data_IF_727417881578
#
_entry.id   IF_727417881578
#
_cell.length_a   1.000
_cell.length_b   1.000
_cell.length_c   1.000
_cell.angle_alpha   90.00
_cell.angle_beta   90.00
_cell.angle_gamma   90.00
#
_symmetry.space_group_name_H-M   'P 1'
#
loop_
_entity.id
_entity.type
_entity.pdbx_description
1 polymer ?
#
# COMPACT_ATOMS: atom_id res chain seq x y z
N UNK A 1 -14.77 -4.94 3.90
CA UNK A 1 -16.16 -5.09 4.31
C UNK A 1 -16.46 -4.85 2.46
N UNK A 2 -16.56 -3.31 2.20
CA UNK A 2 -17.16 -3.25 0.76
C UNK A 2 -16.50 -4.29 -0.15
N UNK A 3 -15.42 -4.30 -0.35
CA UNK A 3 -14.66 -5.75 -1.38
C UNK A 3 -16.05 -6.74 -1.35
N UNK A 4 -16.51 -7.28 -0.05
CA UNK A 4 -17.12 -8.26 0.30
C UNK A 4 -18.22 -8.25 -0.70
N UNK A 5 -19.01 -7.13 -0.13
CA UNK A 5 -20.36 -6.22 -0.45
C UNK A 5 -20.28 -6.37 -2.43
N UNK A 6 -19.31 -6.15 -2.47
CA UNK A 6 -19.44 -5.73 -4.03
C UNK A 6 -19.21 -7.06 -5.19
N UNK A 7 -19.07 -8.36 -4.00
CA UNK A 7 -19.08 -9.60 -4.76
C UNK A 7 -19.99 -10.23 -5.72
N UNK A 8 -19.87 -11.04 -6.42
CA UNK A 8 -21.09 -11.44 -7.57
C UNK A 8 -20.85 -13.12 -7.05
N UNK A 9 -21.82 -13.47 -6.79
CA UNK A 9 -21.63 -14.91 -6.78
C UNK A 9 -21.76 -15.95 -7.60
N UNK A 10 -22.43 -15.05 -9.20
CA UNK A 10 -23.07 -15.81 -9.88
C UNK A 10 -22.26 -15.11 -11.14
N UNK A 11 -20.84 -16.04 -11.62
CA UNK A 11 -20.30 -15.41 -12.95
C UNK A 11 -20.63 -15.16 -14.15
N UNK A 12 -20.37 -14.06 -14.42
CA UNK A 12 -20.93 -13.46 -15.90
C UNK A 12 -20.47 -14.10 -16.97
N UNK A 13 -20.01 -15.25 -16.77
CA UNK A 13 -20.33 -16.07 -18.27
C UNK A 13 -21.13 -17.14 -18.01
N UNK A 14 -21.70 -17.69 -16.98
CA UNK A 14 -22.79 -18.17 -16.67
C UNK A 14 -24.30 -17.53 -17.44
N UNK A 15 -24.84 -18.43 -18.40
CA UNK A 15 -26.27 -18.53 -19.18
C UNK A 15 -27.43 -18.68 -18.00
N UNK A 16 -28.26 -17.39 -17.57
CA UNK A 16 -29.74 -17.73 -16.77
C UNK A 16 -29.99 -18.92 -16.59
N UNK A 17 -30.02 -20.10 -17.56
CA UNK A 17 -30.68 -21.52 -16.96
C UNK A 17 -29.76 -21.99 -16.32
N UNK A 18 -28.41 -21.71 -15.90
CA UNK A 18 -27.91 -22.97 -15.26
C UNK A 18 -27.11 -21.62 -13.62
N UNK A 19 -27.86 -20.88 -13.64
CA UNK A 19 -27.98 -19.70 -12.35
C UNK A 19 -28.09 -20.78 -11.36
N UNK A 20 -29.46 -21.88 -11.44
CA UNK A 20 -29.70 -22.59 -10.14
C UNK A 20 -28.80 -23.48 -9.98
N UNK A 21 -27.48 -23.76 -10.45
CA UNK A 21 -26.70 -24.55 -10.19
C UNK A 21 -25.78 -23.68 -9.25
N UNK A 22 -25.84 -22.44 -9.21
CA UNK A 22 -24.64 -22.07 -7.92
C UNK A 22 -25.68 -22.04 -6.74
N UNK A 23 -25.07 -22.68 -5.55
CA UNK A 23 -26.07 -23.00 -4.16
C UNK A 23 -25.77 -21.54 -3.70
N UNK A 24 -24.85 -21.26 -4.01
CA UNK A 24 -24.05 -20.24 -2.71
C UNK A 24 -22.60 -20.22 -2.78
N UNK A 25 -22.31 -19.13 -1.51
CA UNK A 25 -20.89 -19.11 -1.82
C UNK A 25 -20.05 -19.20 -0.53
N UNK A 26 -18.93 -19.06 -0.13
CA UNK A 26 -18.18 -19.19 1.19
C UNK A 26 -17.12 -18.71 1.39
N UNK A 27 -16.73 -17.75 2.49
CA UNK A 27 -15.85 -17.06 3.16
C UNK A 27 -15.30 -17.61 3.58
N UNK A 28 -13.42 -18.04 3.36
CA UNK A 28 -12.09 -18.94 4.23
C UNK A 28 -11.40 -17.91 4.95
N UNK A 29 -11.58 -18.31 6.37
CA UNK A 29 -10.32 -17.54 6.94
C UNK A 29 -9.23 -18.80 7.37
N UNK A 30 -8.18 -18.48 6.65
CA UNK A 30 -7.16 -19.07 6.82
C UNK A 30 -6.20 -18.70 7.69
N UNK A 31 -5.97 -19.91 8.78
CA UNK A 31 -5.86 -19.57 9.91
C UNK A 31 -4.08 -19.58 9.80
N UNK A 32 -3.16 -19.78 9.04
CA UNK A 32 -1.83 -19.84 9.30
C UNK A 32 -1.04 -18.76 9.86
N UNK A 33 -1.35 -17.33 9.53
CA UNK A 33 -1.09 -16.77 10.21
C UNK A 33 -1.75 -15.95 11.59
N UNK A 34 -2.96 -16.58 11.88
CA UNK A 34 -4.30 -16.60 12.87
C UNK A 34 -3.90 -16.81 14.43
N UNK A 35 -3.40 -16.44 15.78
CA UNK A 35 -3.21 -16.97 17.05
C UNK A 35 -3.90 -17.34 17.33
N UNK A 36 -5.11 -16.48 17.26
CA UNK A 36 -6.35 -16.24 18.52
C UNK A 36 -7.43 -15.51 18.10
N UNK A 37 -8.60 -16.47 18.77
CA UNK A 37 -10.34 -16.76 18.34
C UNK A 37 -10.25 -15.22 18.17
N UNK A 38 -10.00 -14.17 19.13
CA UNK A 38 -10.59 -12.33 19.21
C UNK A 38 -9.62 -12.42 17.47
N UNK A 39 -8.61 -12.62 17.24
CA UNK A 39 -8.12 -12.67 15.84
C UNK A 39 -8.99 -13.25 14.23
N UNK A 40 -9.18 -14.19 14.91
CA UNK A 40 -10.58 -14.81 13.86
C UNK A 40 -11.71 -14.24 13.76
N UNK A 41 -12.54 -13.48 14.89
CA UNK A 41 -13.36 -13.11 14.88
C UNK A 41 -13.28 -11.36 13.92
N UNK A 42 -12.30 -10.94 14.15
CA UNK A 42 -11.19 -9.77 13.63
C UNK A 42 -11.74 -9.60 12.49
N UNK A 43 -11.34 -10.95 11.98
CA UNK A 43 -11.11 -10.77 10.11
C UNK A 43 -11.76 -11.50 9.72
N UNK A 44 -13.01 -12.34 10.75
CA UNK A 44 -14.45 -12.92 9.80
C UNK A 44 -15.31 -11.96 9.92
N UNK A 45 -15.72 -11.13 11.42
CA UNK A 45 -16.84 -9.85 11.58
C UNK A 45 -16.05 -8.49 11.39
N UNK A 46 -17.03 -7.35 10.93
CA UNK A 46 -18.62 -7.83 9.81
C UNK A 46 -18.68 -8.49 8.38
N UNK A 47 -17.31 -9.06 8.02
CA UNK A 47 -16.94 -9.31 6.64
C UNK A 47 -18.03 -10.64 6.11
N UNK A 48 -18.46 -11.15 7.34
CA UNK A 48 -19.64 -12.25 7.10
C UNK A 48 -20.84 -11.94 6.73
N UNK A 49 -21.23 -10.70 7.16
CA UNK A 49 -22.38 -9.95 6.99
C UNK A 49 -22.99 -9.79 6.23
N UNK A 50 -21.42 -8.61 5.22
CA UNK A 50 -21.72 -8.34 4.06
C UNK A 50 -21.94 -10.04 3.44
N UNK A 51 -21.14 -10.93 2.99
CA UNK A 51 -21.59 -11.95 2.36
C UNK A 51 -22.57 -12.22 2.74
N UNK A 52 -23.27 -12.39 3.87
CA UNK A 52 -24.75 -12.78 3.93
C UNK A 52 -25.44 -11.80 3.26
N UNK A 53 -25.54 -10.44 3.45
CA UNK A 53 -26.14 -10.09 2.84
C UNK A 53 -26.37 -10.05 1.15
N UNK A 54 -25.22 -10.22 0.47
CA UNK A 54 -24.66 -10.36 -0.93
C UNK A 54 -25.67 -11.71 -1.49
N UNK A 55 -25.48 -13.04 -0.57
CA UNK A 55 -26.47 -14.11 -0.69
C UNK A 55 -27.81 -14.22 -0.45
N UNK A 56 -28.35 -13.36 0.05
CA UNK A 56 -29.82 -13.12 0.38
C UNK A 56 -30.17 -11.68 0.19
N UNK A 57 -29.75 -11.01 -0.88
CA UNK A 57 -30.05 -10.22 -1.68
C UNK A 57 -29.90 -9.81 -3.12
N UNK A 58 -31.07 -10.09 -3.72
CA UNK A 58 -30.79 -9.85 -5.17
C UNK A 58 -29.83 -8.67 -5.45
N UNK A 59 -28.90 -8.88 -6.30
CA UNK A 59 -28.07 -7.55 -6.80
C UNK A 59 -28.23 -6.23 -7.16
N UNK A 60 -29.84 -6.61 -7.92
CA UNK A 60 -30.54 -4.85 -8.26
C UNK A 60 -31.02 -4.68 -7.38
N UNK A 61 -30.90 -5.05 -6.09
CA UNK A 61 -31.59 -4.26 -4.51
C UNK A 61 -30.52 -4.05 -3.92
N UNK A 62 -29.29 -4.49 -4.44
CA UNK A 62 -28.41 -4.18 -3.13
C UNK A 62 -27.77 -2.34 -2.90
N UNK A 63 -27.58 -2.18 -1.75
CA UNK A 63 -27.19 -0.86 -1.35
C UNK A 63 -26.24 -0.81 -0.43
N UNK A 64 -24.93 -0.54 -1.30
CA UNK A 64 -23.98 -0.19 -0.20
C UNK A 64 -24.26 0.73 0.91
N UNK A 65 -24.50 1.78 0.42
CA UNK A 65 -24.98 2.54 1.48
C UNK A 65 -26.21 2.16 3.01
N UNK A 66 -26.93 1.83 2.30
CA UNK A 66 -28.05 1.23 3.38
C UNK A 66 -27.90 0.21 4.03
N UNK A 67 -26.63 -1.30 3.71
CA UNK A 67 -25.78 -1.90 4.14
C UNK A 67 -25.11 -1.30 5.26
N UNK A 68 -24.36 -0.55 4.69
CA UNK A 68 -23.25 -0.10 6.04
C UNK A 68 -24.30 1.08 7.19
N UNK A 69 -25.22 1.51 6.54
CA UNK A 69 -25.80 1.87 7.84
C UNK A 69 -26.71 1.06 8.69
N UNK A 70 -27.11 -0.16 8.26
CA UNK A 70 -27.39 -1.22 8.99
C UNK A 70 -26.39 -1.69 10.15
N UNK A 71 -25.28 -2.06 9.31
CA UNK A 71 -24.14 -2.39 9.69
C UNK A 71 -23.92 -1.73 10.98
N UNK A 72 -23.86 -0.61 10.91
CA UNK A 72 -23.20 0.50 12.14
C UNK A 72 -24.52 0.29 13.45
N UNK A 73 -25.62 -0.19 12.92
CA UNK A 73 -26.93 -0.80 14.18
C UNK A 73 -26.83 -2.10 15.03
N UNK A 74 -25.37 -2.82 13.99
CA UNK A 74 -24.95 -4.05 15.06
C UNK A 74 -23.84 -4.20 15.13
N UNK A 75 -22.76 -3.32 15.42
CA UNK A 75 -22.00 -3.10 16.45
C UNK A 75 -22.17 -2.85 17.81
N UNK A 76 -23.15 -2.69 18.31
CA UNK A 76 -23.75 -2.62 19.85
C UNK A 76 -24.08 -3.95 19.89
N UNK A 77 -24.68 -4.30 19.46
CA UNK A 77 -25.11 -6.05 19.79
C UNK A 77 -24.32 -6.87 19.73
N UNK A 78 -22.69 -6.85 18.85
CA UNK A 78 -21.77 -7.29 18.70
C UNK A 78 -20.89 -7.16 20.10
N UNK A 79 -20.64 -6.14 20.04
CA UNK A 79 -20.20 -5.88 21.45
C UNK A 79 -20.65 -6.07 22.31
N UNK A 80 -22.31 -6.38 22.93
CA UNK A 80 -22.76 -6.91 23.97
C UNK A 80 -22.73 -8.75 23.80
N UNK A 81 -22.22 -9.16 22.97
CA UNK A 81 -21.88 -10.41 22.90
C UNK A 81 -20.41 -10.87 22.94
N UNK A 82 -19.82 -9.69 23.12
CA UNK A 82 -18.02 -9.68 23.45
C UNK A 82 -17.67 -10.14 22.45
N UNK A 83 -17.99 -10.02 20.79
CA UNK A 83 -17.28 -10.48 19.56
C UNK A 83 -16.18 -9.22 19.09
N UNK A 84 -15.34 -9.55 18.96
CA UNK A 84 -14.21 -8.58 18.49
C UNK A 84 -14.19 -8.60 17.02
N UNK A 85 -15.39 -7.84 16.70
CA UNK A 85 -15.46 -7.39 15.41
C UNK A 85 -15.03 -6.29 14.43
N UNK A 86 -14.42 -5.98 13.36
CA UNK A 86 -13.27 -5.38 13.10
C UNK A 86 -13.84 -4.08 12.64
N UNK A 87 -13.48 -2.85 13.25
CA UNK A 87 -14.37 -1.65 13.32
C UNK A 87 -13.38 -0.88 12.06
N UNK A 88 -12.59 -1.57 11.12
CA UNK A 88 -11.97 -1.22 10.07
C UNK A 88 -12.97 -0.44 8.38
N UNK A 89 -14.09 -0.05 9.23
CA UNK A 89 -15.48 0.70 8.78
C UNK A 89 -15.18 2.16 8.91
N UNK A 90 -15.02 2.10 10.18
CA UNK A 90 -14.35 3.77 10.82
C UNK A 90 -13.21 4.36 10.21
N UNK A 91 -12.16 3.22 9.74
CA UNK A 91 -10.91 3.91 9.71
C UNK A 91 -10.66 4.81 8.16
N UNK A 92 -9.93 6.08 8.66
CA UNK A 92 -9.76 7.13 7.62
C UNK A 92 -8.78 6.04 6.63
N UNK A 93 -8.72 5.57 5.15
CA UNK A 93 -7.81 5.68 5.00
C UNK A 93 -6.91 6.81 4.00
N UNK A 94 -5.60 7.02 4.20
CA UNK A 94 -4.74 8.23 3.71
C UNK A 94 -4.18 7.47 2.12
N UNK A 95 -4.16 7.96 1.26
CA UNK A 95 -3.18 7.60 -0.19
C UNK A 95 -2.79 8.48 -0.79
N UNK A 96 -1.73 8.61 -1.13
CA UNK A 96 -0.98 9.72 -2.41
C UNK A 96 -1.02 9.25 -3.19
N UNK A 97 -1.24 10.14 -4.29
CA UNK A 97 -1.31 10.25 -5.94
C UNK A 97 -0.56 10.88 -6.44
N UNK A 98 -0.17 11.26 -7.60
CA UNK A 98 0.76 11.97 -8.14
C UNK A 98 0.22 13.19 -8.11
N UNK A 99 0.63 14.28 -7.50
CA UNK A 99 0.16 16.02 -8.08
C UNK A 99 0.39 15.72 -8.82
N UNK A 100 -0.43 17.56 -9.42
CA UNK A 100 -0.26 18.29 -10.70
C UNK A 100 0.79 18.77 -10.93
N UNK A 101 1.89 18.41 -10.22
CA UNK A 101 3.30 18.84 -10.69
C UNK A 101 4.43 18.02 -10.31
N UNK A 102 5.16 17.85 -11.12
CA UNK A 102 6.66 16.84 -10.14
C UNK A 102 7.12 17.58 -8.62
N UNK A 103 7.29 16.80 -7.94
CA UNK A 103 7.44 17.08 -6.68
C UNK A 103 6.37 17.46 -5.62
N UNK A 104 5.09 17.16 -6.16
CA UNK A 104 3.99 17.54 -5.55
C UNK A 104 3.59 16.13 -5.53
N UNK A 105 2.50 15.74 -4.14
CA UNK A 105 1.79 14.75 -3.55
C UNK A 105 0.30 14.81 -3.82
N UNK A 106 -0.90 14.85 -4.14
CA UNK A 106 -1.80 14.78 -3.79
C UNK A 106 -2.45 13.52 -3.15
N UNK A 107 -2.72 14.19 -1.76
CA UNK A 107 -3.36 13.05 -0.61
C UNK A 107 -4.48 13.10 -0.88
N UNK A 108 -5.46 11.96 -0.87
CA UNK A 108 -6.87 11.75 -0.71
C UNK A 108 -6.92 11.57 0.71
N UNK A 109 -8.06 11.08 1.05
CA UNK A 109 -8.50 10.84 2.47
C UNK A 109 -9.98 10.43 2.21
N UNK A 110 -10.04 9.00 2.59
CA UNK A 110 -11.30 8.52 2.63
C UNK A 110 -11.82 7.73 4.00
N UNK A 111 -13.00 7.45 4.01
CA UNK A 111 -13.41 7.06 5.34
C UNK A 111 -14.93 5.86 4.56
N UNK A 112 -14.40 5.08 4.91
CA UNK A 112 -15.70 3.63 4.44
C UNK A 112 -16.73 3.63 4.53
N UNK A 113 -17.05 4.20 5.91
CA UNK A 113 -18.77 4.37 6.41
C UNK A 113 -19.22 5.98 5.75
N UNK A 114 -18.20 6.39 4.94
CA UNK A 114 -18.58 7.39 4.63
C UNK A 114 -19.11 8.60 5.29
N UNK A 115 -19.53 10.18 5.27
CA UNK A 115 -19.68 11.08 6.04
C UNK A 115 -18.43 12.14 6.59
N UNK A 116 -18.45 13.23 7.35
CA UNK A 116 -17.16 14.15 7.74
C UNK A 116 -15.97 13.15 8.48
N UNK A 117 -15.00 13.78 8.63
CA UNK A 117 -14.17 13.13 9.65
C UNK A 117 -13.30 14.22 10.01
N UNK A 118 -12.89 13.78 11.17
CA UNK A 118 -12.00 14.96 11.36
C UNK A 118 -9.93 14.51 11.11
N UNK A 119 -9.22 15.38 10.45
CA UNK A 119 -7.87 15.48 10.54
C UNK A 119 -6.77 16.38 10.81
N UNK A 120 -5.84 16.09 11.28
CA UNK A 120 -5.13 17.01 11.95
C UNK A 120 -3.40 16.81 10.17
N UNK A 121 -2.87 18.32 10.62
CA UNK A 121 -2.10 18.38 9.76
C UNK A 121 -0.39 18.76 10.31
N UNK A 122 0.50 17.63 10.24
CA UNK A 122 1.82 18.46 10.84
C UNK A 122 2.99 18.37 10.04
N UNK A 123 4.23 19.32 10.33
CA UNK A 123 5.42 19.57 9.52
C UNK A 123 6.09 19.14 10.81
N UNK A 124 7.49 19.04 10.16
CA UNK A 124 8.51 18.93 11.10
C UNK A 124 8.69 19.96 12.15
N UNK A 125 8.98 19.93 13.58
CA UNK A 125 9.67 18.53 14.48
C UNK A 125 8.20 17.47 14.98
N UNK A 126 7.24 17.93 14.25
CA UNK A 126 5.68 16.83 14.38
C UNK A 126 5.61 17.15 15.38
N UNK A 127 5.23 18.14 16.07
CA UNK A 127 4.55 18.56 17.86
C UNK A 127 2.98 18.59 17.31
N UNK A 128 2.47 17.79 18.21
CA UNK A 128 0.84 18.03 18.30
C UNK A 128 0.38 18.73 18.47
N UNK A 129 0.86 19.55 19.69
CA UNK A 129 0.66 20.66 20.10
C UNK A 129 0.40 22.00 19.17
N UNK A 130 1.08 21.73 17.95
CA UNK A 130 0.45 22.95 16.98
C UNK A 130 -0.16 22.32 15.69
N UNK A 131 -0.61 20.87 16.08
CA UNK A 131 -1.36 20.77 14.82
C UNK A 131 -2.78 20.94 15.11
N UNK A 132 -3.17 21.81 13.81
CA UNK A 132 -4.57 22.47 13.65
C UNK A 132 -5.56 21.31 13.38
N UNK A 133 -6.70 21.08 13.99
CA UNK A 133 -7.69 20.16 13.90
C UNK A 133 -8.76 20.99 12.87
N UNK A 134 -9.10 20.05 11.46
CA UNK A 134 -9.55 20.40 10.85
C UNK A 134 -10.91 19.25 10.52
N UNK A 135 -11.73 19.48 9.63
CA UNK A 135 -12.55 18.38 8.95
C UNK A 135 -12.03 18.66 7.73
N UNK A 136 -11.91 17.08 6.87
CA UNK A 136 -11.52 17.01 5.82
C UNK A 136 -12.83 17.14 4.50
N UNK A 137 -12.40 17.74 3.66
CA UNK A 137 -13.33 18.30 2.68
C UNK A 137 -12.53 18.11 1.10
N UNK A 138 -11.33 18.21 0.97
CA UNK A 138 -10.79 17.91 -0.13
C UNK A 138 -9.05 17.60 -0.01
N UNK A 139 -9.21 16.88 -1.14
CA UNK A 139 -7.74 16.10 -1.35
C UNK A 139 -6.77 17.65 -1.20
N UNK A 140 -5.40 17.16 -0.49
CA UNK A 140 -4.55 18.13 -0.15
C UNK A 140 -3.45 17.99 -1.29
N UNK A 141 -2.70 19.36 -1.21
CA UNK A 141 -1.24 19.11 -1.97
C UNK A 141 -0.17 19.52 -1.24
N UNK A 142 0.64 18.23 -1.21
CA UNK A 142 1.66 18.34 0.08
C UNK A 142 3.15 18.44 -1.02
N UNK A 143 4.14 19.10 -0.76
CA UNK A 143 5.08 19.18 -1.34
C UNK A 143 6.98 19.37 -0.34
N UNK A 144 6.32 19.38 0.75
CA UNK A 144 7.25 18.84 1.82
C UNK A 144 7.06 17.98 3.02
N UNK A 145 8.09 17.85 4.03
CA UNK A 145 7.29 16.88 4.99
C UNK A 145 6.40 16.65 5.72
N UNK A 146 5.20 15.96 5.66
CA UNK A 146 3.81 15.69 6.59
C UNK A 146 3.83 14.30 7.21
N UNK A 147 3.51 14.97 8.63
CA UNK A 147 2.51 13.60 8.97
C UNK A 147 0.72 14.19 9.26
N UNK A 148 0.06 13.36 8.30
CA UNK A 148 -1.40 12.84 8.37
C UNK A 148 -2.11 12.28 9.02
N UNK A 149 -2.66 12.87 10.45
CA UNK A 149 -4.04 11.90 10.92
C UNK A 149 -5.05 11.89 10.61
N UNK A 150 -5.88 11.14 10.18
CA UNK A 150 -7.58 11.08 10.00
C UNK A 150 -8.06 10.30 10.85
N UNK A 151 -9.53 10.60 11.84
CA UNK A 151 -10.03 10.05 12.33
C UNK A 151 -11.68 10.46 11.81
N UNK A 152 -12.42 9.13 12.20
CA UNK A 152 -14.23 9.52 12.67
C UNK A 152 -14.03 9.82 14.02
N UNK A 153 -14.94 11.18 14.34
CA UNK A 153 -15.33 11.38 15.21
C UNK A 153 -17.27 11.33 14.96
N UNK A 154 -18.03 11.05 15.70
CA UNK A 154 -19.96 11.09 16.18
C UNK A 154 -19.96 11.17 17.13
N UNK A 155 -20.73 11.74 17.41
CA UNK A 155 -21.45 11.83 18.72
C UNK A 155 -21.48 10.05 19.62
N UNK A 156 -21.18 9.66 20.59
CA UNK A 156 -20.62 8.95 21.34
C UNK A 156 -19.82 7.16 20.27
N UNK A 157 -19.17 8.22 19.40
CA UNK A 157 -18.27 7.04 18.44
C UNK A 157 -16.77 7.84 18.14
N UNK A 158 -15.81 6.64 18.16
CA UNK A 158 -14.56 7.85 17.68
C UNK A 158 -13.95 6.35 17.11
N UNK A 159 -13.54 6.83 15.83
CA UNK A 159 -12.92 5.72 15.05
C UNK A 159 -11.32 5.55 15.59
N UNK A 160 -10.66 4.41 14.72
CA UNK A 160 -9.43 4.62 15.36
C UNK A 160 -8.27 5.88 14.47
N UNK A 161 -7.52 6.37 14.97
CA UNK A 161 -6.52 7.38 14.30
C UNK A 161 -5.98 6.26 13.27
N UNK A 162 -6.01 7.17 12.03
CA UNK A 162 -4.77 6.77 11.03
C UNK A 162 -3.98 7.75 10.72
N UNK A 163 -2.73 7.13 10.65
CA UNK A 163 -1.53 7.89 10.25
C UNK A 163 -0.96 7.47 9.35
N UNK A 164 0.23 8.65 8.60
CA UNK A 164 0.79 8.55 7.63
C UNK A 164 1.82 9.74 7.30
N UNK A 165 3.22 9.40 7.36
CA UNK A 165 4.44 10.26 6.96
C UNK A 165 4.52 10.28 5.86
N UNK A 166 4.82 11.53 5.34
CA UNK A 166 5.39 11.45 3.78
C UNK A 166 7.03 12.09 4.50
N UNK A 167 7.75 11.83 3.70
CA UNK A 167 9.35 11.76 3.91
C UNK A 167 9.69 12.89 2.60
N UNK A 168 9.78 13.69 2.27
CA UNK A 168 10.56 14.44 0.71
C UNK A 168 11.76 14.20 0.16
N UNK A 169 12.25 13.89 -0.66
CA UNK A 169 13.71 13.76 -1.18
C UNK A 169 13.65 13.82 -2.47
N UNK A 170 14.70 14.38 -3.11
CA UNK A 170 15.09 14.98 -4.57
C UNK A 170 14.42 13.70 -5.60
N UNK A 171 13.58 12.42 -5.43
CA UNK A 171 13.09 11.50 -6.17
C UNK A 171 11.56 11.87 -5.73
N UNK A 172 11.22 12.25 -4.54
CA UNK A 172 9.66 12.32 -4.29
C UNK A 172 8.81 13.01 -5.13
N UNK A 173 7.57 12.12 -5.66
CA UNK A 173 6.66 12.97 -6.66
C UNK A 173 7.38 13.46 -8.06
N UNK A 174 8.50 12.69 -8.63
CA UNK A 174 9.23 13.09 -9.75
C UNK A 174 8.91 11.82 -10.58
N UNK A 175 9.23 12.20 -11.90
CA UNK A 175 8.69 11.63 -13.18
C UNK A 175 9.74 9.83 -12.85
N UNK A 176 8.96 9.07 -13.05
CA UNK A 176 9.61 7.63 -13.03
C UNK A 176 9.47 6.89 -14.22
N UNK A 177 10.01 5.97 -15.05
CA UNK A 177 9.62 4.75 -16.11
C UNK A 177 10.19 3.73 -15.17
N UNK A 178 9.71 2.87 -15.61
CA UNK A 178 10.07 1.18 -15.54
C UNK A 178 10.36 0.61 -16.76
N UNK A 179 11.61 -0.60 -16.74
CA UNK A 179 11.50 -1.22 -17.56
C UNK A 179 10.56 -2.51 -17.75
N UNK A 180 10.20 -2.76 -17.09
CA UNK A 180 8.84 -3.85 -16.59
C UNK A 180 8.28 -3.81 -15.39
N UNK A 181 6.86 -3.78 -15.71
CA UNK A 181 5.59 -3.34 -14.62
C UNK A 181 5.80 -4.76 -14.06
N UNK A 182 5.08 -4.06 -12.34
CA UNK A 182 5.30 -5.20 -11.31
C UNK A 182 3.54 -5.91 -11.59
N UNK A 183 4.11 -7.03 -10.92
CA UNK A 183 3.14 -8.07 -11.38
C UNK A 183 1.41 -7.15 -10.87
N UNK A 184 -0.06 -7.47 -11.50
CA UNK A 184 -1.06 -6.81 -11.27
C UNK A 184 -1.59 -7.06 -9.87
N UNK A 185 -1.34 -8.23 -9.32
CA UNK A 185 -1.82 -8.48 -7.90
C UNK A 185 -0.66 -7.96 -7.10
N UNK A 186 0.51 -6.79 -6.97
CA UNK A 186 1.18 -6.06 -6.48
C UNK A 186 1.88 -4.60 -7.06
N UNK A 187 0.85 -4.05 -7.72
CA UNK A 187 0.86 -2.80 -8.15
C UNK A 187 -0.36 -1.79 -7.85
N UNK A 188 -0.74 -1.66 -6.83
CA UNK A 188 -1.40 -0.44 -6.12
C UNK A 188 -0.49 0.30 -6.22
N UNK A 189 -1.01 1.47 -6.66
CA UNK A 189 -0.22 2.95 -7.03
C UNK A 189 0.50 2.87 -7.97
N UNK A 190 1.08 1.98 -8.96
CA UNK A 190 2.13 1.79 -10.06
C UNK A 190 3.16 2.34 -9.54
N UNK A 191 3.96 2.56 -10.62
CA UNK A 191 5.66 3.32 -10.59
C UNK A 191 5.41 3.87 -9.40
N UNK A 192 4.93 4.98 -9.30
CA UNK A 192 4.52 6.27 -8.43
C UNK A 192 4.72 5.79 -6.59
N UNK A 193 4.36 4.73 -6.32
CA UNK A 193 4.56 3.71 -5.26
C UNK A 193 5.89 3.95 -4.64
N UNK A 194 6.66 3.80 -5.76
CA UNK A 194 8.48 3.45 -5.64
C UNK A 194 9.26 5.27 -5.53
N UNK A 195 8.39 6.59 -5.01
CA UNK A 195 8.70 7.65 -5.15
C UNK A 195 7.68 8.40 -4.49
N UNK A 196 6.68 8.13 -3.78
CA UNK A 196 5.22 8.81 -2.85
C UNK A 196 5.88 9.08 -1.37
N UNK A 197 6.96 9.34 -1.03
CA UNK A 197 7.76 9.56 0.28
C UNK A 197 6.76 8.85 1.32
N UNK A 198 6.49 7.26 1.23
CA UNK A 198 6.09 6.28 2.07
C UNK A 198 7.62 5.52 2.44
N UNK A 199 7.95 5.71 2.94
CA UNK A 199 8.39 4.32 3.56
C UNK A 199 7.94 2.91 3.84
N UNK A 200 7.47 2.13 2.93
CA UNK A 200 6.46 0.88 3.30
C UNK A 200 6.46 0.29 4.48
N UNK A 201 5.32 -0.59 5.12
CA UNK A 201 5.94 -0.91 6.05
C UNK A 201 5.49 -2.57 5.69
N UNK A 202 5.99 -3.45 6.48
CA UNK A 202 6.24 -4.62 5.91
C UNK A 202 4.85 -5.55 5.60
N UNK A 203 4.12 -5.14 6.68
CA UNK A 203 2.47 -5.94 6.39
C UNK A 203 1.91 -5.44 5.97
N UNK A 204 2.32 -4.51 4.96
CA UNK A 204 1.19 -3.92 3.57
C UNK A 204 1.81 -4.39 2.47
N UNK A 205 1.96 -5.68 2.33
CA UNK A 205 2.20 -6.03 1.01
C UNK A 205 1.66 -5.55 -0.30
N UNK A 206 0.60 -5.72 0.11
CA UNK A 206 -0.81 -5.42 -1.20
C UNK A 206 -0.73 -4.17 -1.62
N UNK A 207 -0.28 -2.84 -0.66
CA UNK A 207 -0.57 -1.39 -0.80
C UNK A 207 0.51 -0.70 -0.61
N UNK A 208 1.70 -1.38 -0.16
CA UNK A 208 2.91 -0.18 -0.10
C UNK A 208 4.02 -0.64 -0.66
N UNK A 209 4.03 -1.81 -1.59
CA UNK A 209 5.14 -2.79 -2.22
C UNK A 209 4.86 -2.76 -3.48
N UNK A 210 5.82 -2.96 -4.31
CA UNK A 210 5.89 -3.48 -5.74
C UNK A 210 6.29 -4.93 -5.80
N UNK A 211 5.48 -6.10 -6.51
CA UNK A 211 6.18 -6.61 -6.58
C UNK A 211 6.63 -7.60 -8.33
N UNK A 212 7.83 -7.91 -8.36
CA UNK A 212 7.95 -8.42 -9.49
C UNK A 212 8.67 -10.00 -9.44
N UNK A 213 8.90 -10.65 -10.54
CA UNK A 213 9.87 -12.18 -10.75
C UNK A 213 10.30 -11.77 -11.82
N UNK A 214 10.81 -10.85 -12.12
CA UNK A 214 11.92 -10.60 -12.87
C UNK A 214 12.70 -9.04 -12.84
N UNK A 215 14.29 -9.11 -13.23
CA UNK A 215 14.86 -8.03 -13.10
C UNK A 215 14.05 -6.40 -13.35
N UNK A 216 14.35 -5.24 -13.06
CA UNK A 216 13.71 -4.39 -13.42
C UNK A 216 14.92 -3.31 -13.14
N UNK A 217 15.07 -2.31 -14.34
CA UNK A 217 15.49 -1.13 -14.63
C UNK A 217 14.58 0.30 -14.39
N UNK A 218 14.85 0.82 -13.45
CA UNK A 218 14.05 2.08 -12.74
C UNK A 218 14.80 3.46 -13.16
N UNK A 219 14.05 4.38 -13.91
CA UNK A 219 14.90 5.62 -14.26
C UNK A 219 14.05 6.51 -13.55
N UNK A 220 14.25 7.69 -12.76
CA UNK A 220 14.06 8.76 -12.18
C UNK A 220 14.56 10.10 -12.59
N UNK A 221 13.13 10.89 -13.08
CA UNK A 221 14.14 12.74 -13.97
C UNK A 221 14.01 13.36 -12.76
N UNK A 222 14.55 13.79 -12.16
CA UNK A 222 14.77 15.08 -11.01
C UNK A 222 14.39 16.03 -11.60
N UNK A 223 13.55 16.13 -12.85
CA UNK A 223 13.82 17.65 -13.16
C UNK A 223 14.60 18.35 -13.88
N UNK A 224 16.04 18.74 -13.11
CA UNK A 224 16.69 19.67 -13.00
C UNK A 224 18.23 18.95 -12.80
N UNK A 225 19.39 19.31 -13.31
CA UNK A 225 20.90 18.78 -12.61
C UNK A 225 20.74 18.98 -11.40
N UNK A 226 20.96 18.63 -10.22
CA UNK A 226 20.94 18.66 -9.21
C UNK A 226 22.17 17.80 -7.98
N UNK A 227 22.67 17.96 -7.32
CA UNK A 227 23.98 17.98 -6.27
C UNK A 227 22.93 16.44 -5.69
N UNK A 228 23.93 15.36 -5.81
CA UNK A 228 23.82 14.02 -5.33
C UNK A 228 24.77 13.71 -4.39
N UNK A 229 24.50 12.86 -3.35
CA UNK A 229 25.14 12.47 -2.18
C UNK A 229 24.73 10.97 -1.63
N UNK A 230 23.76 10.90 -2.09
CA UNK A 230 23.28 9.60 -1.73
C UNK A 230 22.30 8.70 -2.23
N UNK A 231 22.27 7.69 -2.69
CA UNK A 231 20.81 6.84 -3.27
C UNK A 231 20.56 5.43 -2.45
N UNK A 232 19.35 5.39 -2.23
CA UNK A 232 18.88 3.88 -1.76
C UNK A 232 17.58 3.80 -2.90
N UNK A 233 17.05 2.23 -2.23
CA UNK A 233 15.66 1.48 -2.69
C UNK A 233 15.97 0.71 -1.65
N UNK A 234 14.57 0.70 -1.13
CA UNK A 234 13.84 -0.47 0.20
C UNK A 234 13.57 -1.27 -0.80
N UNK A 235 13.94 -2.81 -0.30
CA UNK A 235 13.76 -4.40 -0.68
C UNK A 235 13.08 -4.89 0.24
N UNK A 236 11.91 -5.56 0.36
CA UNK A 236 11.83 -6.56 1.43
C UNK A 236 12.18 -8.31 1.58
N UNK A 237 12.62 -8.56 2.48
CA UNK A 237 12.89 -10.17 2.75
C UNK A 237 12.28 -10.63 3.78
N UNK A 238 10.98 -11.63 3.23
CA UNK A 238 10.66 -12.17 4.33
C UNK A 238 9.97 -13.81 3.26
N UNK A 239 11.21 -14.65 3.85
CA UNK A 239 11.12 -16.00 3.14
C UNK A 239 9.93 -17.05 3.04
N UNK A 240 9.40 -16.71 3.98
CA UNK A 240 7.94 -17.84 4.89
C UNK A 240 6.90 -17.24 3.42
N UNK A 241 7.08 -16.18 2.87
CA UNK A 241 6.16 -15.52 1.99
C UNK A 241 6.73 -15.93 0.53
N UNK A 242 8.44 -16.11 0.46
CA UNK A 242 8.72 -16.23 -0.82
C UNK A 242 9.22 -15.37 -1.18
N UNK A 243 9.21 -14.10 -0.73
CA UNK A 243 10.20 -12.85 -0.92
C UNK A 243 11.58 -13.11 -0.04
N UNK A 244 12.61 -12.47 -1.42
CA UNK A 244 13.85 -12.15 -0.73
C UNK A 244 14.31 -11.51 -1.64
N UNK A 245 15.39 -10.94 -0.95
CA UNK A 245 15.80 -9.81 -1.38
C UNK A 245 16.76 -9.47 -3.02
N UNK A 246 16.76 -9.15 -3.57
CA UNK A 246 17.51 -8.86 -4.99
C UNK A 246 19.19 -8.98 -4.82
N UNK A 247 19.49 -9.87 -5.61
CA UNK A 247 21.02 -10.29 -5.51
C UNK A 247 22.11 -8.59 -6.02
N UNK A 248 21.57 -7.99 -6.39
CA UNK A 248 22.26 -6.73 -6.15
C UNK A 248 21.40 -5.36 -6.80
N UNK A 249 21.84 -4.35 -6.49
CA UNK A 249 20.86 -3.13 -6.66
C UNK A 249 22.24 -2.02 -7.89
N UNK A 250 22.89 -1.99 -8.87
CA UNK A 250 23.44 -0.77 -9.42
C UNK A 250 23.13 0.25 -9.85
N UNK A 251 23.46 1.33 -9.06
CA UNK A 251 22.77 2.66 -9.83
C UNK A 251 24.15 3.38 -10.07
N UNK A 252 23.22 4.28 -11.11
CA UNK A 252 23.36 5.06 -12.75
C UNK A 252 23.12 6.65 -12.74
N UNK A 253 23.79 7.68 -12.88
CA UNK A 253 23.57 8.69 -13.08
C UNK A 253 23.77 9.65 -14.41
N UNK A 254 22.92 10.12 -15.11
CA UNK A 254 22.78 10.84 -16.31
C UNK A 254 22.78 12.50 -16.13
N UNK A 255 22.89 13.27 -16.86
CA UNK A 255 22.60 14.80 -16.92
C UNK A 255 21.65 15.06 -18.22
N UNK A 256 21.64 13.86 -19.36
CA UNK A 256 21.06 14.16 -20.41
C UNK A 256 19.93 13.15 -20.81
N UNK A 257 19.72 12.48 -19.78
CA UNK A 257 18.81 11.07 -19.92
C UNK A 257 19.10 9.88 -20.75
N UNK A 258 20.64 10.18 -21.69
CA UNK A 258 20.84 8.86 -22.54
C UNK A 258 22.21 8.41 -22.03
N UNK A 259 23.41 9.01 -21.86
CA UNK A 259 24.68 8.42 -21.37
C UNK A 259 24.19 8.29 -20.00
N UNK A 260 24.40 7.25 -19.30
CA UNK A 260 24.26 6.63 -17.86
C UNK A 260 25.98 6.45 -17.36
N UNK A 261 26.15 7.21 -16.61
CA UNK A 261 27.59 6.45 -15.82
C UNK A 261 26.97 5.56 -14.52
N UNK A 262 27.88 4.88 -14.47
CA UNK A 262 28.08 4.24 -13.38
C UNK A 262 28.19 5.12 -12.01
N UNK A 263 27.09 5.15 -11.08
CA UNK A 263 27.56 5.60 -9.39
C UNK A 263 28.06 4.48 -8.45
N UNK A 264 27.24 3.48 -8.52
CA UNK A 264 27.77 1.93 -7.48
C UNK A 264 27.26 1.00 -7.25
N UNK A 265 27.31 0.00 -7.05
CA UNK A 265 26.54 -0.97 -6.52
C UNK A 265 25.99 -1.50 -5.47
N UNK A 266 25.47 -1.72 -4.80
CA UNK A 266 24.83 -2.05 -3.30
C UNK A 266 24.28 -3.61 -3.32
N UNK A 267 24.87 -4.38 -2.96
CA UNK A 267 24.68 -5.73 -2.33
C UNK A 267 24.16 -5.96 -1.04
N UNK A 268 23.13 -6.83 -0.73
CA UNK A 268 22.19 -7.08 0.15
C UNK A 268 23.08 -7.56 1.40
N UNK A 269 23.14 -6.67 2.70
CA UNK A 269 23.52 -7.19 4.58
C UNK A 269 21.76 -7.54 4.86
N UNK A 270 21.37 -8.97 3.64
CA UNK A 270 19.51 -9.31 4.55
C UNK A 270 19.50 -9.64 5.75
N UNK A 271 18.59 -8.91 6.44
CA UNK A 271 18.21 -8.93 7.85
C UNK A 271 16.22 -9.17 7.26
N UNK A 272 15.46 -9.96 8.18
CA UNK A 272 14.59 -10.26 7.88
C UNK A 272 13.69 -8.79 7.96
N UNK A 273 12.83 -8.65 7.21
CA UNK A 273 12.16 -7.37 6.88
C UNK A 273 12.29 -6.34 5.72
N UNK A 274 12.35 -5.17 6.00
CA UNK A 274 12.78 -4.17 4.90
C UNK A 274 14.27 -3.82 4.64
N UNK A 275 15.43 -3.81 3.94
CA UNK A 275 16.38 -4.07 3.56
C UNK A 275 16.67 -2.82 2.88
N UNK A 276 17.63 -1.94 3.08
CA UNK A 276 17.97 -0.80 2.15
C UNK A 276 19.16 -1.17 1.35
N UNK A 277 19.27 -1.31 0.00
CA UNK A 277 20.22 -0.75 -0.91
C UNK A 277 20.40 0.28 -1.13
N UNK A 278 21.99 0.72 -0.97
CA UNK A 278 22.67 2.37 -0.61
C UNK A 278 23.63 2.56 -1.26
N UNK A 279 23.77 3.69 -2.08
CA UNK A 279 25.67 3.95 -2.16
C UNK A 279 25.42 5.58 -1.68
N UNK A 280 26.73 6.09 -1.26
CA UNK A 280 26.93 7.21 -0.86
C UNK A 280 28.21 7.42 -2.26
N UNK A 281 28.07 8.56 -2.69
CA UNK A 281 28.70 9.18 -3.68
C UNK A 281 28.47 10.44 -3.86
N UNK A 282 29.47 11.92 -4.17
CA UNK A 282 28.44 13.07 -4.37
C UNK A 282 29.33 13.36 -6.37
N UNK A 283 28.07 13.45 -6.81
CA UNK A 283 28.31 13.65 -8.18
C UNK A 283 27.21 15.41 -8.28
N UNK A 284 27.10 14.92 -9.54
CA UNK A 284 25.45 16.15 -10.14
C UNK A 284 24.77 15.08 -11.52
N UNK A 285 23.80 15.49 -11.29
CA UNK A 285 23.09 14.43 -12.47
C UNK A 285 21.48 15.06 -12.11
N UNK A 286 20.50 14.81 -13.04
CA UNK A 286 18.91 14.75 -13.64
C UNK A 286 18.59 13.65 -13.52
N UNK A 287 19.12 12.51 -14.00
CA UNK A 287 18.52 11.46 -13.99
C UNK A 287 19.35 10.11 -13.05
N UNK A 288 18.43 9.96 -12.42
CA UNK A 288 18.94 8.22 -11.55
C UNK A 288 18.45 7.37 -12.42
N UNK A 289 19.42 6.45 -12.37
CA UNK A 289 18.84 4.76 -13.27
C UNK A 289 19.22 3.71 -12.03
N UNK A 290 18.87 2.89 -11.80
CA UNK A 290 18.54 1.47 -10.50
C UNK A 290 18.78 0.44 -11.35
N UNK A 291 19.77 -0.40 -11.44
CA UNK A 291 18.78 -1.40 -12.13
C UNK A 291 19.13 -2.70 -11.34
N UNK A 292 17.90 -3.06 -10.56
CA UNK A 292 17.52 -4.33 -9.57
C UNK A 292 17.66 -5.77 -10.08
N UNK A 293 18.77 -6.52 -10.06
CA UNK A 293 18.79 -7.51 -10.17
C UNK A 293 17.83 -8.59 -9.52
N UNK A 294 17.35 -9.17 -10.22
CA UNK A 294 16.28 -10.68 -9.44
C UNK A 294 17.04 -11.34 -8.58
N UNK A 295 16.54 -12.02 -7.35
CA UNK A 295 17.30 -12.77 -6.55
C UNK A 295 17.28 -14.26 -7.55
N UNK A 296 16.24 -14.57 -8.40
CA UNK A 296 16.11 -15.96 -9.04
C UNK A 296 15.40 -16.75 -8.58
N UNK A 297 15.71 -18.29 -8.48
CA UNK A 297 14.62 -18.80 -7.94
C UNK A 297 15.66 -19.41 -6.05
N UNK A 298 14.43 -19.68 -5.64
CA UNK A 298 13.72 -19.79 -4.17
C UNK A 298 15.48 -21.28 -3.99
N UNK A 299 16.55 -20.66 -3.18
CA UNK A 299 17.38 -21.59 -2.73
C UNK A 299 16.96 -23.10 -1.72
N UNK A 300 17.86 -24.30 -1.72
CA UNK A 300 17.43 -25.21 -1.24
C UNK A 300 17.39 -25.19 0.57
N UNK A 301 16.29 -25.50 1.01
CA UNK A 301 16.76 -25.09 2.85
C UNK A 301 15.72 -23.75 2.91
N UNK A 302 14.92 -23.62 2.05
CA UNK A 302 13.97 -22.17 1.96
C UNK A 302 12.45 -22.57 1.94
N UNK A 303 11.11 -22.22 2.02
CA UNK A 303 9.82 -22.25 1.78
C UNK A 303 9.77 -22.04 0.34
N UNK A 304 9.61 -22.95 -0.72
CA UNK A 304 9.15 -22.63 -2.12
C UNK A 304 10.27 -23.17 -2.80
N UNK A 305 11.40 -23.93 -2.12
CA UNK A 305 12.94 -23.84 -3.21
C UNK A 305 12.53 -24.85 -4.17
N UNK A 306 13.40 -23.90 -5.04
CA UNK A 306 13.13 -24.85 -7.21
C UNK A 306 12.24 -23.78 -7.42
N UNK A 307 11.23 -22.57 -6.84
CA UNK A 307 10.39 -21.83 -7.39
C UNK A 307 10.90 -20.72 -7.91
N UNK A 308 10.46 -20.05 -8.62
CA UNK A 308 10.49 -18.16 -8.54
C UNK A 308 10.83 -17.41 -7.59
N UNK A 309 11.57 -16.92 -6.86
CA UNK A 309 10.90 -16.03 -5.78
C UNK A 309 10.16 -14.64 -6.09
N UNK A 310 9.72 -13.76 -4.92
CA UNK A 310 8.92 -12.59 -5.09
C UNK A 310 10.50 -11.44 -4.81
N UNK A 311 10.34 -10.41 -5.44
CA UNK A 311 11.04 -9.32 -5.31
C UNK A 311 10.21 -8.30 -4.84
N UNK A 312 10.21 -7.24 -4.02
CA UNK A 312 9.35 -6.56 -3.14
C UNK A 312 10.29 -5.26 -3.16
N UNK A 313 9.90 -4.42 -3.65
CA UNK A 313 10.22 -3.08 -3.79
C UNK A 313 10.01 -1.90 -3.44
N UNK A 314 10.19 -1.08 -2.55
CA UNK A 314 9.41 -0.10 -2.08
C UNK A 314 10.26 1.73 -2.31
N UNK A 315 10.07 2.45 -1.67
CA UNK A 315 10.55 4.41 -1.47
C UNK A 315 12.36 4.52 -2.34
N UNK A 316 12.28 4.94 -3.08
CA UNK A 316 13.59 5.73 -3.65
C UNK A 316 14.02 7.16 -3.01
N UNK A 317 15.17 7.28 -2.15
CA UNK A 317 15.42 8.03 -1.95
C UNK A 317 16.49 8.45 -2.91
N UNK A 318 16.70 9.55 -2.60
CA UNK A 318 17.80 10.97 -3.54
C UNK A 318 18.58 11.62 -2.94
N UNK A 319 19.45 12.37 -1.99
CA UNK A 319 19.97 13.13 -1.17
C UNK A 319 20.99 13.98 -1.66
#
# INVERSE_FOLDING_TARGET
VQKVYSYEPIPAELKPEEHKYILGAQGNVWTEYILTSDHVEYMAVPRMLALAEVLWTPKKKRNEADFIARLEREFPKLEAMKVNASKSLYQVSIRPKQGPKPGEITVEMNLASGGSFSMTEMAPPYDKSMAALAVYSTPMIINSDRELHGWLQREGLTGPISKRRFLFNKATAQKITLSVQPNERYNEGGAFTLVDGITAQEKRVNTEWLGWKESVTITVDLGSVQDIRWMSIGALYETYSWIHAPKTVAFAVSTDGSTFTPYGTSEPKVGVGRNAFSVEKTTKARYVRLTVKHPGIIPEGFPGAGSPAWMFLDEIEVR
#
